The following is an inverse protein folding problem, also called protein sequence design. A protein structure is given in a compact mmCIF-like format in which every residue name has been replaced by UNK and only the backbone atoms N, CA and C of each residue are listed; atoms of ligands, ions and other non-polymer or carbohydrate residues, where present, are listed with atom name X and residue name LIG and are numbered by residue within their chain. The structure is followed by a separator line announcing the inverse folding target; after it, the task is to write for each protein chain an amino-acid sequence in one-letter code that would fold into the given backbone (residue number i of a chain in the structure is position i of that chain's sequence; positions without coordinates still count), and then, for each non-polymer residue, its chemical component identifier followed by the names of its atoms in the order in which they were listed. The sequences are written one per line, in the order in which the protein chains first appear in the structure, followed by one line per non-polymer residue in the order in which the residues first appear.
data_IF_657609119319
#
_entry.id   IF_657609119319
#
_cell.length_a   1.000
_cell.length_b   1.000
_cell.length_c   1.000
_cell.angle_alpha   90.00
_cell.angle_beta   90.00
_cell.angle_gamma   90.00
#
_symmetry.space_group_name_H-M   'P 1'
#
loop_
_entity.id
_entity.type
_entity.pdbx_description
1 polymer ?
#
# COMPACT_ATOMS: atom_id res chain seq x y z
N UNK A 1 -4.96 -55.45 -5.16
CA UNK A 1 -6.20 -54.68 -4.97
C UNK A 1 -5.94 -53.28 -3.84
N UNK A 2 -5.56 -52.68 -4.36
CA UNK A 2 -5.17 -51.44 -5.00
C UNK A 2 -6.21 -50.23 -4.73
N UNK A 3 -6.51 -50.12 -3.36
CA UNK A 3 -7.54 -49.29 -3.17
C UNK A 3 -7.35 -48.13 -1.96
N UNK A 4 -6.09 -48.37 -1.19
CA UNK A 4 -4.97 -47.98 -0.21
C UNK A 4 -4.22 -46.86 -0.88
N UNK A 5 -3.75 -46.46 -1.76
CA UNK A 5 -2.73 -45.79 -2.04
C UNK A 5 -3.06 -44.40 -2.72
N UNK A 6 -4.29 -44.32 -2.81
CA UNK A 6 -5.09 -42.81 -3.58
C UNK A 6 -5.39 -42.46 -2.83
N UNK A 7 -4.66 -41.91 -1.36
CA UNK A 7 -4.87 -40.81 -0.73
C UNK A 7 -3.78 -39.94 -0.53
N UNK A 8 -2.93 -39.91 -0.72
CA UNK A 8 -1.41 -39.03 -0.87
C UNK A 8 -1.47 -38.18 -1.51
N UNK A 9 -2.17 -37.84 -2.70
CA UNK A 9 -1.88 -36.71 -3.80
C UNK A 9 -2.91 -35.86 -4.07
N UNK A 10 -3.53 -34.96 -2.73
CA UNK A 10 -4.22 -34.10 -3.51
C UNK A 10 -4.01 -33.15 -2.37
N UNK A 11 -2.76 -32.45 -1.65
CA UNK A 11 -2.76 -31.64 -0.88
C UNK A 11 -1.27 -30.49 -1.53
N UNK A 12 -1.27 -30.39 -2.67
CA UNK A 12 -0.64 -29.65 -3.30
C UNK A 12 -1.55 -28.79 -3.89
N UNK A 13 -1.69 -27.06 -3.82
CA UNK A 13 -0.73 -26.00 -4.05
C UNK A 13 -1.59 -24.77 -3.49
N UNK A 14 -1.88 -24.19 -2.35
CA UNK A 14 -1.93 -23.01 -2.41
C UNK A 14 -0.86 -22.17 -1.08
N UNK A 15 0.17 -21.87 -1.22
CA UNK A 15 0.69 -21.59 -0.66
C UNK A 15 0.38 -19.64 -1.17
N UNK A 16 -0.12 -19.13 -0.95
CA UNK A 16 -0.71 -18.16 -0.62
C UNK A 16 0.27 -17.23 -0.17
N UNK A 17 1.36 -16.46 -0.86
CA UNK A 17 2.76 -16.02 -0.23
C UNK A 17 1.76 -14.16 0.00
N UNK A 18 1.49 -14.37 1.36
CA UNK A 18 0.99 -12.76 1.17
C UNK A 18 1.82 -11.82 0.82
N UNK A 19 1.97 -11.06 0.08
CA UNK A 19 2.70 -10.11 -0.26
C UNK A 19 3.62 -9.47 1.13
N UNK A 20 4.87 -9.50 1.49
CA UNK A 20 5.40 -9.05 2.38
C UNK A 20 4.96 -7.36 2.56
N UNK A 21 4.39 -7.06 3.53
CA UNK A 21 4.16 -5.78 3.58
C UNK A 21 5.16 -5.00 5.29
N UNK A 22 5.13 -3.79 5.29
CA UNK A 22 5.76 -3.35 6.59
C UNK A 22 7.17 -3.52 6.73
N UNK A 23 8.01 -4.06 5.92
CA UNK A 23 9.57 -4.30 6.32
C UNK A 23 10.50 -3.65 6.42
N UNK A 24 11.07 -3.76 7.21
CA UNK A 24 12.15 -2.69 7.40
C UNK A 24 13.04 -2.64 6.38
N UNK A 25 14.09 -2.56 5.79
CA UNK A 25 15.82 -2.65 5.61
C UNK A 25 17.17 -2.93 6.64
N UNK A 26 18.14 -3.03 6.55
CA UNK A 26 19.27 -3.59 7.22
C UNK A 26 19.52 -2.20 7.91
N UNK A 27 18.87 -1.23 7.74
CA UNK A 27 18.99 0.29 8.54
C UNK A 27 17.87 0.72 9.40
N UNK A 28 16.99 -0.55 9.47
CA UNK A 28 15.50 -0.22 10.44
C UNK A 28 14.55 0.53 9.19
N UNK A 29 15.36 1.17 8.35
CA UNK A 29 13.92 2.25 7.34
C UNK A 29 12.85 1.09 6.67
N UNK A 30 11.74 1.95 6.44
CA UNK A 30 10.70 1.24 5.82
C UNK A 30 11.17 1.14 4.53
N UNK A 31 10.98 -0.18 3.77
CA UNK A 31 11.22 -0.41 2.69
C UNK A 31 10.51 -1.58 1.87
N UNK A 32 9.70 -2.00 0.73
CA UNK A 32 8.48 -1.98 0.00
C UNK A 32 7.69 -1.53 -0.04
N UNK A 33 6.63 -2.60 -0.26
CA UNK A 33 4.85 -2.26 -0.03
C UNK A 33 4.84 -1.75 1.17
N UNK A 34 4.02 -0.67 1.62
CA UNK A 34 3.46 -0.41 3.26
C UNK A 34 2.11 -0.37 3.41
N UNK A 35 1.64 -0.43 4.07
CA UNK A 35 0.27 -0.53 4.32
C UNK A 35 -0.35 -0.12 6.05
N UNK A 36 -0.60 1.30 6.30
CA UNK A 36 -1.38 1.59 7.27
C UNK A 36 -2.70 1.36 7.40
N UNK A 37 -3.39 1.24 8.66
CA UNK A 37 -4.39 0.63 9.02
C UNK A 37 -4.93 1.96 10.37
N UNK A 38 -6.20 1.99 9.95
CA UNK A 38 -7.49 2.79 10.96
C UNK A 38 -7.25 2.14 11.88
N UNK A 39 -6.89 2.69 13.17
CA UNK A 39 -6.27 2.14 14.47
C UNK A 39 -8.03 1.22 15.16
N UNK A 40 -8.79 1.82 14.73
CA UNK A 40 -10.47 1.04 15.54
C UNK A 40 -10.97 0.63 14.42
N UNK A 41 -10.93 0.27 13.53
CA UNK A 41 -11.77 -0.25 12.01
C UNK A 41 -10.84 -1.35 11.54
N UNK A 42 -9.00 -1.60 12.04
CA UNK A 42 -8.13 -2.08 10.78
C UNK A 42 -8.40 -1.94 9.26
N UNK A 43 -9.77 -0.91 9.12
CA UNK A 43 -9.59 -0.88 7.58
C UNK A 43 -8.05 0.21 6.82
N UNK A 44 -8.27 -0.75 5.68
CA UNK A 44 -6.42 0.02 5.38
C UNK A 44 -7.09 1.63 5.05
N UNK A 45 -5.93 2.36 5.53
CA UNK A 45 -5.59 3.59 5.70
C UNK A 45 -5.04 4.54 4.34
N UNK A 46 -3.86 3.72 4.02
CA UNK A 46 -3.22 3.84 3.30
C UNK A 46 -2.37 3.13 2.76
N UNK A 47 -2.15 3.22 1.48
CA UNK A 47 -0.59 2.36 0.96
C UNK A 47 0.00 2.61 0.00
N UNK A 48 1.63 2.36 -0.26
CA UNK A 48 2.46 2.65 -1.02
C UNK A 48 3.54 2.32 -0.64
N UNK A 49 5.15 2.64 -1.54
CA UNK A 49 6.48 1.99 -1.41
C UNK A 49 7.09 2.98 -1.24
N UNK A 50 8.03 2.01 -0.08
CA UNK A 50 9.01 3.05 0.55
C UNK A 50 10.05 2.08 -0.28
N UNK A 51 11.35 2.97 -0.50
CA UNK A 51 12.83 2.47 -0.74
C UNK A 51 13.61 3.53 0.34
N UNK A 52 14.24 2.76 1.55
CA UNK A 52 14.69 3.68 2.11
C UNK A 52 14.96 4.09 3.10
N UNK A 53 13.45 4.10 3.96
CA UNK A 53 12.69 5.52 4.18
C UNK A 53 11.75 6.89 3.27
N UNK A 54 12.03 6.10 2.07
CA UNK A 54 11.44 7.31 1.01
C UNK A 54 10.26 6.84 0.54
N UNK A 55 9.39 7.95 0.85
CA UNK A 55 8.45 7.75 0.06
C UNK A 55 8.22 7.82 -1.81
N UNK A 56 8.02 6.19 -2.67
CA UNK A 56 8.30 6.62 -4.20
C UNK A 56 6.89 6.04 -4.94
N UNK A 57 7.31 6.31 -5.64
CA UNK A 57 5.89 6.16 -6.78
C UNK A 57 4.72 6.93 -6.34
N UNK A 58 3.27 5.52 -5.90
CA UNK A 58 2.24 6.49 -6.07
C UNK A 58 1.67 6.11 -4.53
N UNK A 59 1.02 7.02 -3.66
CA UNK A 59 0.49 6.48 -1.97
C UNK A 59 -1.07 6.59 -2.56
N UNK A 60 -1.60 6.02 -2.28
CA UNK A 60 -3.12 5.92 -2.19
C UNK A 60 -3.61 6.16 -0.63
N UNK A 61 -4.56 6.97 -0.63
CA UNK A 61 -5.62 6.81 0.62
C UNK A 61 -7.00 7.01 0.56
N UNK A 62 -7.50 6.05 1.79
CA UNK A 62 -8.55 5.60 1.44
C UNK A 62 -9.31 6.32 2.62
N UNK A 63 -10.79 6.29 2.99
CA UNK A 63 -11.60 6.91 4.06
C UNK A 63 -11.83 5.59 4.78
N UNK A 64 -12.36 5.97 6.24
CA UNK A 64 -12.73 4.67 6.85
C UNK A 64 -13.92 3.92 7.12
N UNK A 65 -14.85 4.42 6.09
CA UNK A 65 -16.24 3.60 5.36
C UNK A 65 -15.78 2.25 5.38
N UNK A 66 -17.02 1.24 4.94
CA UNK A 66 -17.05 0.12 4.92
C UNK A 66 -16.45 -0.33 3.43
N UNK A 67 -17.03 0.92 2.38
CA UNK A 67 -16.31 0.74 1.32
C UNK A 67 -14.72 0.84 0.98
N UNK A 68 -14.39 1.63 1.87
CA UNK A 68 -13.06 1.93 1.83
C UNK A 68 -12.77 3.21 0.65
N UNK A 69 -13.18 4.35 0.26
CA UNK A 69 -13.24 4.64 -0.89
C UNK A 69 -11.98 5.30 -0.97
N UNK A 70 -11.40 5.39 -2.47
CA UNK A 70 -10.08 5.76 -2.43
C UNK A 70 -10.25 7.34 -2.67
N UNK A 71 -9.82 8.76 -1.42
CA UNK A 71 -10.11 9.65 -0.97
C UNK A 71 -9.21 10.89 -1.65
N UNK A 72 -7.40 9.97 -1.46
CA UNK A 72 -6.45 10.58 -1.92
C UNK A 72 -5.34 9.79 -2.87
N UNK A 73 -4.32 10.57 -3.15
CA UNK A 73 -3.13 10.44 -4.46
C UNK A 73 -2.52 11.27 -4.39
N UNK A 74 -1.09 10.75 -3.56
CA UNK A 74 0.03 11.74 -4.11
C UNK A 74 0.63 10.16 -4.74
N UNK A 75 1.34 11.20 -6.21
CA UNK A 75 2.28 10.88 -6.76
C UNK A 75 3.76 11.77 -6.48
N UNK A 76 4.85 10.76 -6.55
CA UNK A 76 6.13 11.48 -5.92
C UNK A 76 6.94 11.29 -7.64
N UNK A 77 7.80 12.33 -7.62
CA UNK A 77 8.86 12.43 -8.55
C UNK A 77 9.93 12.83 -8.40
N UNK A 78 10.39 11.67 -8.83
CA UNK A 78 12.39 10.97 -7.99
C UNK A 78 13.22 12.11 -8.33
N UNK A 79 12.81 12.65 -9.75
CA UNK A 79 13.76 13.94 -10.66
C UNK A 79 13.95 14.86 -10.18
N UNK A 80 12.57 15.34 -9.95
CA UNK A 80 12.15 16.82 -9.57
C UNK A 80 12.40 17.17 -8.01
N UNK A 81 12.07 15.92 -7.04
CA UNK A 81 11.29 15.78 -5.61
C UNK A 81 10.19 16.67 -5.31
N UNK A 82 9.05 16.80 -6.69
CA UNK A 82 8.05 16.98 -6.28
C UNK A 82 7.35 15.37 -5.90
N UNK A 83 5.73 16.25 -5.56
CA UNK A 83 4.47 15.47 -5.11
C UNK A 83 3.68 16.12 -5.41
N UNK A 84 2.50 15.16 -6.29
CA UNK A 84 1.69 15.95 -7.38
C UNK A 84 0.67 15.25 -6.08
N UNK A 85 -0.66 15.88 -5.56
CA UNK A 85 -1.46 15.44 -4.80
C UNK A 85 -3.06 15.76 -5.34
N UNK A 86 -3.66 14.74 -5.58
CA UNK A 86 -5.32 15.02 -5.87
C UNK A 86 -5.92 14.16 -4.69
N UNK A 87 -6.82 15.37 -4.30
CA UNK A 87 -7.89 14.70 -3.04
C UNK A 87 -9.51 14.15 -3.80
N UNK A 88 -10.07 13.47 -3.56
CA UNK A 88 -11.35 13.16 -4.24
C UNK A 88 -12.89 12.93 -3.64
N UNK A 89 -13.59 13.42 -3.92
CA UNK A 89 -14.72 13.05 -2.50
C UNK A 89 -15.47 11.82 -3.07
N UNK A 90 -16.34 11.54 -2.21
CA UNK A 90 -16.96 10.23 -2.34
C UNK A 90 -17.70 9.95 -3.44
N UNK A 91 -17.87 10.52 -4.16
CA UNK A 91 -18.25 10.37 -5.70
C UNK A 91 -17.25 10.49 -7.06
N UNK A 92 -16.05 10.82 -6.11
CA UNK A 92 -14.54 10.39 -7.14
C UNK A 92 -14.34 11.73 -7.84
N UNK A 93 -15.23 12.86 -7.38
CA UNK A 93 -15.06 13.97 -8.36
C UNK A 93 -13.59 15.00 -7.33
N UNK A 94 -12.43 15.36 -7.89
CA UNK A 94 -11.72 16.06 -7.74
C UNK A 94 -12.08 17.16 -7.16
N UNK A 95 -11.61 17.07 -5.82
CA UNK A 95 -11.94 18.39 -4.95
C UNK A 95 -11.07 19.27 -5.28
N UNK A 96 -9.20 18.80 -5.12
CA UNK A 96 -8.08 19.92 -5.20
C UNK A 96 -7.17 18.72 -5.75
N UNK A 97 -6.17 19.29 -6.23
CA UNK A 97 -5.28 19.16 -6.45
C UNK A 97 -4.00 20.32 -6.59
N UNK A 98 -2.59 19.42 -6.62
CA UNK A 98 -1.44 20.51 -6.45
C UNK A 98 0.19 19.64 -6.26
N UNK A 99 0.90 20.29 -6.83
CA UNK A 99 2.42 20.34 -6.94
C UNK A 99 2.94 21.16 -5.67
N UNK A 100 3.86 20.27 -4.91
CA UNK A 100 4.62 19.93 -4.05
C UNK A 100 5.54 20.13 -4.25
N UNK A 101 6.96 20.76 -3.80
CA UNK A 101 8.25 21.01 -4.02
C UNK A 101 9.35 20.95 -2.52
N UNK A 102 10.27 20.33 -2.43
CA UNK A 102 11.09 20.19 -1.82
C UNK A 102 10.22 19.37 -0.39
N UNK A 103 9.64 18.95 -0.12
CA UNK A 103 8.51 18.31 1.30
C UNK A 103 9.72 17.28 1.08
N UNK A 104 10.27 17.59 2.85
CA UNK A 104 11.10 16.39 3.53
C UNK A 104 9.69 15.69 4.13
N UNK A 105 9.61 14.54 3.08
CA UNK A 105 9.44 13.61 3.99
C UNK A 105 9.66 12.68 5.07
N UNK A 106 8.88 12.93 6.18
CA UNK A 106 9.77 11.76 7.40
C UNK A 106 8.65 10.36 7.72
N UNK A 107 9.64 9.63 6.82
CA UNK A 107 8.80 8.39 7.14
C UNK A 107 8.45 7.60 8.41
#
# INVERSE_FOLDING_TARGET
MNKLIAFFLFNAIFSFSQADINKLDENGKKNGLWKGFFEDSKRLRYQGTFNHGQEIETFNYYDNTQDGALIGVRVFNNTDKSVYTTFYDQKKNIVSEGKSINKLNEG
#
